data_IF_657522312886
#
_entry.id   IF_657522312886
#
_cell.length_a   1.000
_cell.length_b   1.000
_cell.length_c   1.000
_cell.angle_alpha   90.00
_cell.angle_beta   90.00
_cell.angle_gamma   90.00
#
_symmetry.space_group_name_H-M   'P 1'
#
loop_
_entity.id
_entity.type
_entity.pdbx_description
1 polymer ?
#
# COMPACT_ATOMS: atom_id res chain seq x y z
N UNK A 1 -26.44 -1.46 -0.97
CA UNK A 1 -25.38 -0.37 -1.60
C UNK A 1 -25.44 0.41 -2.34
N UNK A 2 -26.31 0.46 -3.36
CA UNK A 2 -26.55 1.91 -4.77
C UNK A 2 -27.43 2.82 -4.05
N UNK A 3 -27.78 2.85 -2.85
CA UNK A 3 -28.64 4.08 -1.93
C UNK A 3 -27.45 4.45 -1.17
N UNK A 4 -26.08 4.50 -1.34
CA UNK A 4 -25.35 5.40 -0.38
C UNK A 4 -25.31 7.13 -0.97
N UNK A 5 -24.92 7.84 -0.25
CA UNK A 5 -25.03 9.51 -0.79
C UNK A 5 -23.85 9.22 -2.07
N UNK A 6 -23.90 10.04 -2.74
CA UNK A 6 -23.07 10.39 -3.70
C UNK A 6 -21.50 11.45 -3.29
N UNK A 7 -20.83 11.41 -3.68
CA UNK A 7 -19.63 12.17 -2.90
C UNK A 7 -19.25 12.66 -4.10
N UNK A 8 -18.80 12.21 -5.05
CA UNK A 8 -18.67 12.70 -6.61
C UNK A 8 -18.86 11.37 -7.40
N UNK A 9 -19.47 12.07 -8.34
CA UNK A 9 -20.20 10.72 -9.77
C UNK A 9 -18.28 10.03 -10.38
N UNK A 10 -18.76 9.16 -9.75
CA UNK A 10 -19.48 7.87 -9.80
C UNK A 10 -19.61 7.12 -8.27
N UNK A 11 -18.79 7.69 -7.48
CA UNK A 11 -18.67 7.07 -6.31
C UNK A 11 -20.00 7.75 -5.37
N UNK A 12 -19.93 6.58 -4.62
CA UNK A 12 -20.85 7.06 -3.10
C UNK A 12 -20.19 7.08 -2.09
N UNK A 13 -20.71 7.11 -1.03
CA UNK A 13 -20.17 7.89 0.64
C UNK A 13 -19.20 6.08 1.15
N UNK A 14 -20.06 4.80 0.62
CA UNK A 14 -18.68 3.47 0.86
C UNK A 14 -17.96 3.37 0.41
N UNK A 15 -17.54 3.71 -1.20
CA UNK A 15 -16.26 3.68 -1.57
C UNK A 15 -14.98 4.58 -1.48
N UNK A 16 -15.56 4.92 -0.30
CA UNK A 16 -14.84 6.25 0.37
C UNK A 16 -13.99 5.68 1.73
N UNK A 17 -13.05 5.54 2.67
CA UNK A 17 -12.57 5.13 3.85
C UNK A 17 -13.42 6.43 4.71
N UNK A 18 -13.56 5.91 5.59
CA UNK A 18 -14.27 7.16 6.97
C UNK A 18 -12.95 7.36 7.48
N UNK A 19 -13.06 8.78 7.89
CA UNK A 19 -12.31 9.32 9.13
C UNK A 19 -12.22 8.79 10.19
N UNK A 20 -11.19 8.08 10.66
CA UNK A 20 -10.85 7.50 11.40
C UNK A 20 -9.69 7.93 12.56
N UNK A 21 -9.42 7.66 13.97
CA UNK A 21 -8.38 7.77 14.45
C UNK A 21 -8.09 6.30 15.34
N UNK A 22 -6.86 6.22 15.06
CA UNK A 22 -5.69 5.14 15.58
C UNK A 22 -4.82 5.04 15.23
N UNK A 23 -3.56 3.39 15.79
CA UNK A 23 -2.11 3.43 15.94
C UNK A 23 -2.21 2.31 15.68
N UNK A 24 -1.12 1.79 14.67
CA UNK A 24 -0.24 0.66 14.65
C UNK A 24 1.15 1.00 14.97
N UNK A 25 1.52 -0.47 15.47
CA UNK A 25 3.25 -0.41 15.26
C UNK A 25 3.63 -1.96 15.19
N UNK A 26 5.06 -1.63 14.44
CA UNK A 26 5.77 -2.87 14.43
C UNK A 26 6.97 -3.05 15.30
N UNK A 27 7.50 -4.24 15.70
CA UNK A 27 9.28 -4.36 16.28
C UNK A 27 9.73 -5.08 14.06
N UNK A 28 10.90 -4.36 14.36
CA UNK A 28 11.28 -5.03 13.41
C UNK A 28 13.15 -5.49 14.10
N UNK A 29 13.18 -6.67 13.50
CA UNK A 29 14.55 -7.38 14.11
C UNK A 29 14.95 -7.75 12.93
N UNK A 30 16.27 -8.01 13.02
CA UNK A 30 17.71 -8.99 12.30
C UNK A 30 17.11 -10.02 12.60
N UNK A 31 17.31 -11.10 11.22
CA UNK A 31 17.33 -12.50 11.29
C UNK A 31 17.98 -13.19 12.45
N UNK A 32 19.81 -12.49 13.12
CA UNK A 32 19.96 -13.28 13.51
C UNK A 32 19.81 -12.82 15.82
N UNK A 33 18.75 -11.82 15.45
CA UNK A 33 18.87 -11.68 16.98
C UNK A 33 16.73 -11.67 17.10
N UNK A 34 15.67 -12.12 15.67
CA UNK A 34 14.67 -12.50 16.03
C UNK A 34 14.26 -13.32 16.87
N UNK A 35 15.11 -14.31 17.16
CA UNK A 35 14.65 -15.74 18.21
C UNK A 35 14.48 -15.17 19.47
N UNK A 36 14.98 -14.07 19.79
CA UNK A 36 15.08 -13.06 21.38
C UNK A 36 13.40 -12.77 21.80
N UNK A 37 12.49 -12.83 20.42
CA UNK A 37 11.45 -11.44 20.52
C UNK A 37 10.52 -12.79 20.07
N UNK A 38 10.68 -13.59 19.23
CA UNK A 38 9.42 -14.44 19.20
C UNK A 38 9.69 -15.85 18.43
N UNK A 39 9.00 -17.08 18.46
CA UNK A 39 9.32 -18.20 17.73
C UNK A 39 8.48 -18.26 16.29
N UNK A 40 7.55 -17.26 16.17
CA UNK A 40 6.56 -17.39 14.71
C UNK A 40 6.97 -15.71 14.06
N UNK A 41 8.18 -15.93 13.35
CA UNK A 41 8.27 -14.08 12.87
C UNK A 41 7.84 -14.30 11.54
N UNK A 42 7.16 -13.37 10.98
CA UNK A 42 6.84 -12.96 9.86
C UNK A 42 8.19 -12.23 9.09
N UNK A 43 8.20 -12.71 7.85
CA UNK A 43 9.44 -12.57 7.26
C UNK A 43 8.94 -11.65 6.03
N UNK A 44 9.76 -10.36 6.49
CA UNK A 44 9.64 -9.45 5.17
C UNK A 44 10.62 -9.99 4.07
N UNK A 45 9.90 -10.62 2.92
CA UNK A 45 10.50 -11.30 1.65
C UNK A 45 10.80 -10.12 0.51
N UNK A 46 10.44 -9.28 0.25
CA UNK A 46 11.08 -8.26 -0.68
C UNK A 46 10.59 -6.82 -0.61
N UNK A 47 10.91 -5.69 -0.49
CA UNK A 47 10.91 -4.53 -1.37
C UNK A 47 10.81 -3.42 -2.25
N UNK A 48 9.82 -3.06 -2.77
CA UNK A 48 9.59 -2.02 -3.55
C UNK A 48 9.29 -1.01 -3.63
N UNK A 49 9.91 0.41 -4.25
CA UNK A 49 9.56 1.85 -4.12
C UNK A 49 9.36 2.13 -5.41
N UNK A 50 7.88 2.69 -5.84
CA UNK A 50 8.32 3.46 -7.43
C UNK A 50 7.80 5.00 -7.48
N UNK A 51 8.23 5.99 -7.86
CA UNK A 51 7.86 7.69 -7.81
C UNK A 51 6.86 7.78 -9.33
N UNK A 52 6.09 8.96 -9.45
CA UNK A 52 5.87 9.59 -10.24
C UNK A 52 5.49 10.71 -9.99
N UNK A 53 4.64 11.56 -10.98
CA UNK A 53 4.54 13.20 -11.05
C UNK A 53 3.70 13.20 -9.95
N UNK A 54 3.34 14.22 -9.25
CA UNK A 54 2.71 14.85 -8.10
C UNK A 54 1.46 15.07 -8.67
N UNK A 55 1.41 15.63 -9.96
CA UNK A 55 0.41 16.80 -10.63
C UNK A 55 -0.77 15.48 -11.62
N UNK A 56 -1.70 15.24 -11.43
CA UNK A 56 -3.16 14.75 -12.24
C UNK A 56 -2.57 15.18 -13.42
N UNK A 57 -2.52 16.02 -14.01
CA UNK A 57 -2.99 17.28 -15.70
C UNK A 57 -0.83 16.27 -15.89
N UNK A 58 -0.26 16.06 -15.44
CA UNK A 58 1.31 15.18 -15.73
C UNK A 58 0.93 13.86 -15.78
N UNK A 59 -0.03 12.71 -15.43
CA UNK A 59 -0.46 11.33 -15.65
C UNK A 59 -0.73 11.33 -17.26
N UNK A 60 -0.13 10.11 -17.84
CA UNK A 60 -0.43 9.62 -19.09
C UNK A 60 -1.73 8.96 -18.94
N UNK A 61 -2.02 8.34 -18.26
CA UNK A 61 -3.41 7.67 -18.03
C UNK A 61 -4.08 7.49 -16.48
N UNK A 62 -5.15 7.79 -16.08
CA UNK A 62 -5.65 7.76 -15.17
C UNK A 62 -6.47 6.31 -14.28
N UNK A 63 -6.20 5.50 -15.68
CA UNK A 63 -7.03 4.10 -15.43
C UNK A 63 -5.68 3.38 -14.58
N UNK A 64 -4.36 3.54 -14.30
CA UNK A 64 -3.29 2.66 -13.84
C UNK A 64 -2.08 3.73 -12.91
N UNK A 65 -1.96 3.01 -11.98
CA UNK A 65 -0.53 4.26 -11.12
C UNK A 65 0.94 3.22 -11.64
N UNK A 66 1.58 3.95 -12.91
CA UNK A 66 3.13 3.16 -12.89
C UNK A 66 3.80 2.95 -11.63
N UNK A 67 3.74 4.08 -11.05
CA UNK A 67 4.72 4.02 -9.87
C UNK A 67 3.96 2.46 -8.85
N UNK A 68 3.41 2.24 -8.49
CA UNK A 68 3.07 0.72 -8.07
C UNK A 68 2.84 -0.11 -8.74
N UNK A 69 3.03 -0.19 -10.08
CA UNK A 69 3.18 -1.35 -10.49
C UNK A 69 4.77 -1.53 -10.32
N UNK A 70 5.68 -0.59 -10.84
CA UNK A 70 7.30 -0.84 -10.79
C UNK A 70 7.33 -1.38 -9.17
N UNK A 71 7.05 -0.40 -7.83
CA UNK A 71 7.05 -0.82 -6.93
C UNK A 71 6.90 -2.60 -6.38
N UNK A 72 5.84 -2.91 -6.83
CA UNK A 72 4.62 -4.22 -6.84
C UNK A 72 6.08 -4.96 -7.62
N UNK A 73 6.42 -4.87 -8.83
CA UNK A 73 7.16 -5.70 -9.48
C UNK A 73 9.00 -5.92 -8.82
N UNK A 74 9.33 -4.69 -8.15
CA UNK A 74 10.76 -4.85 -7.46
C UNK A 74 10.40 -5.38 -6.39
N UNK A 75 9.37 -5.46 -5.67
CA UNK A 75 9.52 -6.17 -4.31
C UNK A 75 8.91 -7.82 -4.59
N UNK A 76 8.71 -8.27 -5.55
CA UNK A 76 7.89 -9.63 -6.11
C UNK A 76 9.24 -10.13 -6.77
N UNK A 77 10.15 -9.38 -7.42
CA UNK A 77 11.55 -9.85 -7.71
C UNK A 77 12.18 -10.00 -6.65
N UNK A 78 12.52 -9.36 -5.45
CA UNK A 78 13.17 -9.37 -4.61
C UNK A 78 12.93 -10.25 -3.59
N UNK A 79 11.76 -10.68 -3.46
CA UNK A 79 11.08 -11.89 -2.90
C UNK A 79 11.51 -13.42 -3.50
N UNK A 80 11.70 -13.08 -4.96
CA UNK A 80 12.22 -14.50 -5.73
C UNK A 80 10.80 -15.24 -6.67
#
# INVERSE_FOLDING_TARGET
MLAAPIVVDPFGLYDCTPQSDGAAAVILAAEDVVDRYTDRPVWVRGVGIGMDRVMHQHKADMTTFPPTVRAAKAAMTMAG
#
